data_IF_236336882710
#
_entry.id   IF_236336882710
#
_cell.length_a   1.000
_cell.length_b   1.000
_cell.length_c   1.000
_cell.angle_alpha   90.00
_cell.angle_beta   90.00
_cell.angle_gamma   90.00
#
_symmetry.space_group_name_H-M   'P 1'
#
loop_
_entity.id
_entity.type
_entity.pdbx_description
1 polymer ?
#
# COMPACT_ATOMS: atom_id res chain seq x y z
N UNK A 1 9.27 -44.01 65.10
CA UNK A 1 8.43 -43.53 64.30
C UNK A 1 8.69 -42.68 63.36
N UNK A 2 8.98 -42.80 62.54
CA UNK A 2 9.40 -41.72 61.31
C UNK A 2 8.20 -41.18 60.28
N UNK A 3 7.76 -40.17 61.10
CA UNK A 3 7.00 -39.20 59.64
C UNK A 3 6.77 -39.39 58.76
N UNK A 4 5.99 -39.72 58.33
CA UNK A 4 5.87 -39.58 56.59
C UNK A 4 5.94 -38.13 55.71
N UNK A 5 7.22 -38.48 54.88
CA UNK A 5 7.67 -37.41 54.08
C UNK A 5 6.42 -37.05 52.78
N UNK A 6 5.31 -37.84 52.74
CA UNK A 6 4.88 -38.00 51.56
C UNK A 6 3.84 -37.08 51.63
N UNK A 7 3.26 -36.30 52.53
CA UNK A 7 2.07 -35.17 52.50
C UNK A 7 2.28 -33.94 51.70
N UNK A 8 3.79 -33.73 51.86
CA UNK A 8 4.27 -32.03 51.88
C UNK A 8 4.33 -32.18 50.12
N UNK A 9 4.48 -33.48 49.26
CA UNK A 9 4.74 -33.39 47.93
C UNK A 9 3.41 -32.91 47.34
N UNK A 10 2.44 -33.45 47.96
CA UNK A 10 1.08 -33.33 47.17
C UNK A 10 0.76 -32.17 47.15
N UNK A 11 0.98 -31.32 48.60
CA UNK A 11 0.60 -30.09 48.80
C UNK A 11 0.71 -28.53 47.98
N UNK A 12 2.24 -29.02 47.12
CA UNK A 12 2.68 -28.02 46.53
C UNK A 12 2.93 -28.65 45.21
N UNK A 13 3.32 -30.19 44.42
CA UNK A 13 3.70 -30.49 43.68
C UNK A 13 2.33 -30.41 42.56
N UNK A 14 1.06 -31.03 43.26
CA UNK A 14 -0.23 -31.02 42.12
C UNK A 14 -0.50 -29.58 42.09
N UNK A 15 -0.85 -28.69 42.75
CA UNK A 15 -0.91 -26.91 42.21
C UNK A 15 0.11 -26.25 41.13
N UNK A 16 1.23 -26.68 41.27
CA UNK A 16 2.26 -26.70 40.22
C UNK A 16 2.30 -27.27 39.31
N UNK A 17 1.89 -28.26 39.31
CA UNK A 17 1.53 -29.19 37.94
C UNK A 17 0.57 -28.74 37.31
N UNK A 18 -0.30 -27.99 38.01
CA UNK A 18 -1.96 -27.41 37.17
C UNK A 18 -1.31 -25.93 36.98
N UNK A 19 -0.84 -25.16 37.82
CA UNK A 19 -0.35 -23.89 37.22
C UNK A 19 0.48 -24.35 35.90
N UNK A 20 1.48 -25.05 35.59
CA UNK A 20 2.24 -25.30 34.42
C UNK A 20 1.19 -26.14 33.42
N UNK A 21 0.33 -26.68 33.93
CA UNK A 21 -0.96 -27.22 32.42
C UNK A 21 -1.61 -26.16 32.33
N UNK A 22 -1.96 -25.01 33.25
CA UNK A 22 -2.96 -24.13 32.63
C UNK A 22 -1.86 -23.06 32.17
N UNK A 23 -0.83 -22.91 32.40
CA UNK A 23 -0.05 -21.97 31.67
C UNK A 23 0.04 -22.35 30.30
N UNK A 24 0.65 -23.91 29.92
CA UNK A 24 1.01 -24.35 28.83
C UNK A 24 -0.42 -24.67 28.00
N UNK A 25 -1.01 -24.80 28.79
CA UNK A 25 -2.56 -24.96 27.72
C UNK A 25 -3.34 -23.33 27.19
N UNK A 26 -3.00 -21.91 28.67
CA UNK A 26 -3.22 -20.51 27.70
C UNK A 26 -1.91 -20.11 26.96
N UNK A 27 -0.92 -20.66 27.14
CA UNK A 27 0.24 -20.62 26.14
C UNK A 27 -0.03 -21.12 24.79
N UNK A 28 -0.49 -22.35 24.76
CA UNK A 28 -1.32 -23.33 23.54
C UNK A 28 -2.02 -22.47 23.30
N UNK A 29 -3.42 -21.50 24.20
CA UNK A 29 -4.62 -20.94 23.23
C UNK A 29 -4.15 -19.80 22.71
N UNK A 30 -3.15 -19.12 23.69
CA UNK A 30 -3.01 -17.60 22.90
C UNK A 30 -2.17 -17.76 21.55
N UNK A 31 -1.54 -18.67 21.22
CA UNK A 31 -0.40 -19.12 20.50
C UNK A 31 -1.55 -19.70 19.22
N UNK A 32 -2.35 -20.57 19.63
CA UNK A 32 -3.14 -21.15 18.45
C UNK A 32 -4.41 -20.57 17.84
N UNK A 33 -5.06 -19.74 19.12
CA UNK A 33 -6.28 -19.11 18.72
C UNK A 33 -6.48 -17.91 18.28
N UNK A 34 -5.17 -17.40 18.61
CA UNK A 34 -5.15 -16.00 18.39
C UNK A 34 -4.21 -15.45 16.90
N UNK A 35 -3.24 -16.71 17.22
CA UNK A 35 -2.62 -16.18 15.93
C UNK A 35 -2.63 -16.56 14.39
N UNK A 36 -4.06 -17.19 14.28
CA UNK A 36 -4.47 -18.27 13.37
C UNK A 36 -5.31 -17.22 12.10
N UNK A 37 -5.83 -15.77 12.95
CA UNK A 37 -6.88 -15.09 11.64
C UNK A 37 -8.30 -15.74 11.88
N UNK A 38 -8.49 -16.60 12.56
CA UNK A 38 -9.68 -17.36 12.51
C UNK A 38 -9.50 -18.75 10.92
N UNK A 39 -8.50 -19.11 10.51
CA UNK A 39 -8.36 -20.45 10.07
C UNK A 39 -8.06 -21.61 10.52
N UNK A 40 -8.30 -22.68 9.75
CA UNK A 40 -8.04 -24.07 10.21
C UNK A 40 -6.56 -24.57 10.60
N UNK A 41 -5.98 -25.19 11.25
CA UNK A 41 -4.73 -25.79 11.15
C UNK A 41 -4.00 -26.22 9.67
N UNK A 42 -5.10 -26.63 9.30
CA UNK A 42 -4.45 -27.47 7.90
C UNK A 42 -4.14 -26.23 6.39
N UNK A 43 -4.78 -24.97 6.34
CA UNK A 43 -4.87 -24.21 5.62
C UNK A 43 -3.69 -23.38 6.27
N UNK A 44 -3.85 -22.94 7.68
CA UNK A 44 -2.46 -22.45 8.15
C UNK A 44 -0.76 -22.86 8.05
N UNK A 45 -1.26 -23.98 8.05
CA UNK A 45 0.02 -25.29 7.41
C UNK A 45 0.48 -25.18 6.45
N UNK A 46 -0.68 -25.13 4.99
CA UNK A 46 -0.34 -25.26 3.78
C UNK A 46 -0.04 -23.66 3.50
N UNK A 47 -0.07 -22.52 3.79
CA UNK A 47 0.11 -21.17 3.68
C UNK A 47 1.61 -21.48 4.13
N UNK A 48 1.87 -21.54 5.29
CA UNK A 48 3.26 -21.79 5.66
C UNK A 48 4.18 -22.37 5.15
N UNK A 49 4.05 -23.36 4.54
CA UNK A 49 4.52 -24.81 3.71
C UNK A 49 4.65 -23.70 2.49
N UNK A 50 4.00 -22.66 1.52
CA UNK A 50 3.59 -22.34 0.44
C UNK A 50 4.30 -21.32 0.58
N UNK A 51 4.37 -20.23 1.42
CA UNK A 51 5.01 -18.65 1.38
C UNK A 51 6.37 -19.18 2.13
N UNK A 52 6.79 -20.35 1.53
CA UNK A 52 8.52 -20.88 2.46
C UNK A 52 9.37 -21.01 1.20
N UNK A 53 8.17 -20.97 -0.26
CA UNK A 53 9.03 -21.28 -1.61
C UNK A 53 8.69 -20.40 -2.21
N UNK A 54 7.50 -19.78 -1.95
CA UNK A 54 6.39 -18.76 -2.86
C UNK A 54 7.28 -17.29 -2.98
N UNK A 55 7.40 -16.68 -3.81
CA UNK A 55 7.89 -15.41 -4.30
C UNK A 55 6.93 -14.38 -4.03
N UNK A 56 7.14 -13.83 -3.17
CA UNK A 56 5.67 -12.49 -2.44
C UNK A 56 6.16 -11.31 -2.99
N UNK A 57 5.83 -10.56 -3.06
CA UNK A 57 5.62 -8.91 -3.86
C UNK A 57 4.61 -8.38 -3.45
N UNK A 58 5.10 -7.06 -2.46
CA UNK A 58 4.23 -6.28 -2.38
C UNK A 58 4.27 -4.93 -3.34
N UNK A 59 3.81 -4.47 -3.90
CA UNK A 59 3.62 -3.42 -4.98
C UNK A 59 3.45 -2.28 -4.43
N UNK A 60 3.20 -1.74 -2.60
CA UNK A 60 2.82 -0.49 -2.17
C UNK A 60 3.59 -0.71 -0.63
N UNK A 61 4.44 -0.28 -0.03
CA UNK A 61 5.12 0.23 0.95
C UNK A 61 5.68 1.30 1.36
N UNK A 62 5.01 2.71 2.17
CA UNK A 62 5.51 3.89 2.38
C UNK A 62 6.94 3.84 2.79
N UNK A 63 7.73 4.87 2.35
CA UNK A 63 8.89 4.74 3.66
C UNK A 63 8.54 5.74 4.48
N UNK A 64 8.71 6.05 5.84
CA UNK A 64 8.63 6.85 6.53
C UNK A 64 10.00 7.27 6.49
N UNK A 65 10.02 9.19 6.86
CA UNK A 65 11.13 9.73 6.61
C UNK A 65 12.31 9.69 7.99
N UNK A 66 11.70 8.53 9.38
CA UNK A 66 12.60 8.70 10.12
C UNK A 66 12.83 6.93 9.86
N UNK A 67 12.64 6.47 9.02
CA UNK A 67 12.71 5.16 8.73
C UNK A 67 14.45 5.08 8.81
N UNK A 68 14.83 4.08 9.35
CA UNK A 68 16.41 3.90 9.87
C UNK A 68 17.02 4.74 10.93
N UNK A 69 16.26 5.62 11.54
CA UNK A 69 16.70 6.33 12.80
C UNK A 69 16.41 5.27 13.94
N UNK A 70 17.20 6.44 15.51
CA UNK A 70 17.08 5.65 16.57
C UNK A 70 15.57 5.47 16.65
N UNK A 71 15.09 3.93 17.19
CA UNK A 71 13.14 3.88 17.73
C UNK A 71 12.74 3.67 16.50
N UNK A 72 13.47 3.69 15.15
CA UNK A 72 12.30 3.32 13.91
C UNK A 72 13.36 2.34 13.11
N UNK A 73 14.55 1.59 13.96
CA UNK A 73 15.45 0.96 13.08
C UNK A 73 15.30 -0.36 12.30
N UNK A 74 15.60 -0.55 10.78
CA UNK A 74 14.90 -1.64 9.63
C UNK A 74 15.16 -2.49 9.99
N UNK A 75 16.18 -2.93 11.18
CA UNK A 75 17.00 -4.24 11.07
C UNK A 75 15.67 -5.11 12.57
N UNK A 76 15.11 -4.21 12.98
CA UNK A 76 14.12 -4.28 14.76
C UNK A 76 12.93 -4.53 14.37
N UNK A 77 12.61 -5.39 15.24
CA UNK A 77 10.86 -5.32 15.35
C UNK A 77 10.26 -3.87 15.93
N UNK A 78 10.15 -3.01 15.15
CA UNK A 78 9.82 -1.40 15.40
C UNK A 78 8.81 -1.10 15.47
N UNK A 79 7.98 0.08 15.74
CA UNK A 79 6.51 0.62 15.52
C UNK A 79 5.85 0.09 14.66
N UNK A 80 6.91 0.42 13.05
CA UNK A 80 5.85 0.61 11.72
C UNK A 80 5.12 -1.20 11.31
N UNK A 81 4.74 -0.55 10.46
CA UNK A 81 4.23 -1.78 9.58
C UNK A 81 4.92 -2.61 8.94
N UNK A 82 6.24 -2.27 8.37
CA UNK A 82 7.52 -3.17 7.54
C UNK A 82 9.07 -2.20 8.74
N UNK A 83 9.63 -3.50 8.70
CA UNK A 83 11.24 -3.84 9.05
C UNK A 83 11.69 -5.22 8.38
N UNK A 84 13.09 -5.55 8.76
CA UNK A 84 13.74 -6.51 7.93
C UNK A 84 13.19 -7.65 8.63
N UNK A 85 13.06 -7.83 10.26
CA UNK A 85 12.64 -8.36 11.48
C UNK A 85 10.95 -9.65 10.66
N UNK A 86 10.00 -8.51 10.50
CA UNK A 86 8.78 -8.42 10.38
C UNK A 86 8.64 -9.20 8.80
N UNK A 87 9.36 -9.09 7.59
CA UNK A 87 9.17 -9.22 7.05
C UNK A 87 9.90 -11.04 6.80
N UNK A 88 11.15 -10.86 7.14
CA UNK A 88 11.40 -12.51 7.48
C UNK A 88 10.47 -13.33 8.17
N UNK A 89 9.88 -12.74 8.72
CA UNK A 89 8.85 -13.44 9.94
C UNK A 89 7.37 -14.21 8.91
N UNK A 90 7.16 -12.84 8.04
CA UNK A 90 6.35 -13.00 6.78
C UNK A 90 6.62 -13.43 5.71
N UNK A 91 7.88 -14.13 5.82
CA UNK A 91 8.34 -14.50 4.25
C UNK A 91 8.11 -13.96 3.27
N UNK A 92 8.01 -12.14 3.66
CA UNK A 92 7.96 -11.70 2.29
C UNK A 92 9.32 -11.44 1.19
N UNK A 93 9.45 -11.57 0.18
CA UNK A 93 9.95 -11.53 -0.59
C UNK A 93 11.29 -10.42 -0.93
N UNK A 94 9.97 -9.23 -1.22
CA UNK A 94 9.99 -8.02 -1.37
C UNK A 94 9.22 -7.42 -1.58
N UNK A 95 9.30 -5.92 -1.42
CA UNK A 95 7.95 -4.74 -1.87
C UNK A 95 8.63 -3.78 -2.52
N UNK A 96 8.08 -2.90 -3.25
CA UNK A 96 7.81 -1.53 -3.56
C UNK A 96 8.01 -0.57 -3.05
N UNK A 97 9.42 0.11 -2.53
CA UNK A 97 9.21 0.92 -1.25
C UNK A 97 9.26 2.39 -2.13
N UNK A 98 8.04 2.78 -1.68
CA UNK A 98 8.23 3.99 -2.81
C UNK A 98 9.00 5.51 -2.53
N UNK A 99 9.52 5.56 -3.51
CA UNK A 99 10.18 7.14 -3.27
C UNK A 99 8.63 8.18 -3.28
N UNK A 100 8.52 8.76 -2.65
CA UNK A 100 7.35 9.86 -2.38
C UNK A 100 7.53 11.16 -1.58
N UNK A 101 6.81 12.02 -2.28
CA UNK A 101 6.56 14.00 -2.15
C UNK A 101 5.54 14.19 -2.38
N UNK A 102 5.05 14.98 -1.71
CA UNK A 102 3.72 15.43 -2.12
C UNK A 102 4.09 17.08 -1.30
N UNK A 103 2.89 18.32 -1.31
CA UNK A 103 2.59 19.45 -0.67
C UNK A 103 2.35 19.37 0.72
N UNK A 104 3.16 18.44 1.63
CA UNK A 104 3.10 18.43 3.12
C UNK A 104 2.27 19.54 3.91
N UNK A 105 1.15 19.31 4.15
CA UNK A 105 -0.03 20.02 5.30
C UNK A 105 0.42 20.40 6.54
N UNK A 106 0.53 19.28 7.24
CA UNK A 106 0.50 19.26 8.71
C UNK A 106 1.83 19.18 8.99
N UNK A 107 3.08 20.19 8.40
CA UNK A 107 4.02 20.05 8.97
C UNK A 107 4.10 21.48 9.72
N UNK A 108 4.86 21.56 10.99
CA UNK A 108 5.19 22.84 12.02
C UNK A 108 4.39 23.03 12.39
N UNK A 109 4.54 24.80 13.44
CA UNK A 109 3.62 25.23 14.05
C UNK A 109 2.11 25.77 13.26
N UNK A 110 1.06 25.29 13.93
CA UNK A 110 -0.56 26.00 13.78
C UNK A 110 -0.54 25.47 12.05
N UNK A 111 0.36 24.18 11.96
CA UNK A 111 -0.65 23.39 10.62
C UNK A 111 -2.27 23.31 10.94
N UNK A 112 -2.66 23.06 9.55
CA UNK A 112 -2.47 23.07 8.49
C UNK A 112 -1.78 24.64 7.72
N UNK A 113 -1.06 23.78 6.56
CA UNK A 113 -0.28 24.94 5.44
C UNK A 113 -0.96 24.70 4.45
N UNK A 114 -1.83 26.07 3.77
CA UNK A 114 -1.49 25.87 1.76
C UNK A 114 -0.21 26.06 1.29
N UNK A 115 -0.29 25.03 0.58
CA UNK A 115 0.65 24.80 -0.27
C UNK A 115 1.38 26.27 -1.12
N UNK A 116 2.65 26.89 -1.08
CA UNK A 116 3.60 27.78 -1.87
C UNK A 116 4.03 27.34 -2.54
N UNK A 117 4.67 28.11 -3.18
CA UNK A 117 5.93 27.87 -4.15
C UNK A 117 7.40 26.85 -3.85
N UNK A 118 7.47 27.12 -2.78
CA UNK A 118 8.63 26.16 -1.42
C UNK A 118 7.91 24.72 -0.74
N UNK A 119 7.12 24.28 -1.49
CA UNK A 119 6.45 22.91 -1.05
C UNK A 119 6.87 22.12 -1.80
N UNK A 120 7.38 22.88 -3.13
CA UNK A 120 7.71 21.73 -4.51
C UNK A 120 9.04 21.24 -3.77
N UNK A 121 9.99 22.13 -3.69
CA UNK A 121 11.27 21.97 -2.96
C UNK A 121 11.38 21.24 -2.06
N UNK A 122 10.27 21.55 -1.14
CA UNK A 122 9.91 20.15 0.43
C UNK A 122 9.65 18.91 0.06
N UNK A 123 8.85 18.83 -0.83
CA UNK A 123 8.63 17.63 -1.77
C UNK A 123 9.56 16.76 -2.22
N UNK A 124 10.58 17.62 -3.09
CA UNK A 124 11.70 16.97 -3.42
C UNK A 124 12.40 16.23 -2.17
N UNK A 125 12.66 17.37 -1.20
CA UNK A 125 13.73 16.92 -0.34
C UNK A 125 13.11 15.73 0.84
N UNK A 126 11.84 15.07 0.52
CA UNK A 126 11.23 14.01 1.25
C UNK A 126 11.85 13.30 0.21
N UNK A 127 11.85 13.41 -1.29
CA UNK A 127 12.28 12.12 -2.12
C UNK A 127 13.47 11.76 -2.26
N UNK A 128 14.46 12.49 -1.80
CA UNK A 128 15.91 12.46 -1.56
C UNK A 128 16.13 11.48 -0.35
N UNK A 129 15.14 12.37 1.18
CA UNK A 129 15.52 11.57 2.20
C UNK A 129 15.33 10.15 1.93
N UNK A 130 13.67 9.93 1.20
CA UNK A 130 13.36 8.19 1.18
C UNK A 130 14.17 7.35 0.33
N UNK A 131 14.80 7.95 -0.57
CA UNK A 131 16.09 7.47 -1.18
C UNK A 131 16.96 7.31 -0.76
N UNK A 132 17.95 8.16 0.34
CA UNK A 132 19.08 7.72 1.15
C UNK A 132 18.85 6.56 2.04
N UNK A 133 17.62 6.72 2.56
CA UNK A 133 17.21 5.35 3.36
C UNK A 133 16.92 4.24 2.81
N UNK A 134 16.88 3.75 1.61
CA UNK A 134 16.65 2.83 0.88
C UNK A 134 18.15 2.77 0.52
N UNK A 135 19.07 3.42 -0.31
CA UNK A 135 20.60 3.41 -0.33
C UNK A 135 21.21 2.92 1.04
N UNK A 136 20.99 3.22 2.30
CA UNK A 136 21.62 3.09 3.16
C UNK A 136 20.84 2.35 4.52
N UNK A 137 19.65 1.23 3.50
CA UNK A 137 19.48 -0.34 3.78
C UNK A 137 20.40 -1.40 3.21
N UNK A 138 20.52 -1.08 2.53
CA UNK A 138 21.71 -1.62 1.56
C UNK A 138 23.07 -2.00 1.95
N UNK A 139 23.38 -0.67 1.92
CA UNK A 139 24.75 -0.32 2.57
C UNK A 139 25.07 -0.90 3.81
N UNK A 140 23.81 -0.70 4.59
CA UNK A 140 24.20 -1.41 6.21
C UNK A 140 23.55 -3.04 6.77
N UNK A 141 22.90 -3.25 5.62
CA UNK A 141 22.50 -4.63 5.34
C UNK A 141 23.09 -5.21 4.37
N UNK A 142 23.81 -5.46 4.07
CA UNK A 142 24.46 -5.99 2.53
C UNK A 142 24.07 -7.55 1.98
N UNK A 143 23.83 -8.34 3.41
CA UNK A 143 23.43 -9.77 3.48
C UNK A 143 21.84 -10.01 3.64
N UNK A 144 21.24 -9.25 3.94
CA UNK A 144 19.77 -9.23 4.52
C UNK A 144 18.75 -8.34 3.09
N UNK A 145 19.24 -7.68 2.49
CA UNK A 145 18.32 -6.16 1.51
C UNK A 145 19.72 -5.95 0.34
N UNK A 146 18.99 -5.87 -0.96
CA UNK A 146 19.49 -5.40 -1.79
C UNK A 146 18.46 -5.14 -2.76
N UNK A 147 18.74 -3.88 -3.83
CA UNK A 147 17.95 -3.09 -4.84
C UNK A 147 18.20 -4.51 -5.91
N UNK A 148 16.54 -4.71 -6.34
CA UNK A 148 16.26 -5.30 -7.58
C UNK A 148 16.13 -4.32 -8.73
N UNK A 149 16.68 -4.78 -9.75
CA UNK A 149 16.72 -3.59 -10.90
C UNK A 149 15.75 -4.31 -11.91
N UNK A 150 16.00 -4.99 -12.15
CA UNK A 150 15.11 -6.30 -12.66
C UNK A 150 14.22 -7.73 -12.13
N UNK A 151 13.51 -8.11 -13.02
CA UNK A 151 12.41 -9.37 -12.40
C UNK A 151 13.82 -10.40 -12.48
N UNK A 152 14.98 -10.61 -13.00
CA UNK A 152 15.94 -11.82 -12.35
C UNK A 152 16.52 -11.33 -11.48
N UNK A 153 16.84 -9.85 -11.53
CA UNK A 153 17.28 -9.15 -9.70
C UNK A 153 16.33 -10.21 -8.75
N UNK A 154 15.36 -9.85 -9.07
CA UNK A 154 14.51 -10.07 -7.76
C UNK A 154 14.66 -11.37 -7.78
N UNK A 155 14.16 -12.57 -8.41
CA UNK A 155 13.98 -13.86 -8.21
C UNK A 155 15.84 -14.39 -7.49
N UNK A 156 16.87 -13.76 -8.14
CA UNK A 156 17.66 -13.96 -7.79
C UNK A 156 18.12 -13.79 -6.07
N UNK A 157 17.51 -12.23 -5.88
CA UNK A 157 17.75 -11.74 -4.26
C UNK A 157 16.85 -12.79 -3.16
N UNK A 158 15.81 -13.01 -4.05
CA UNK A 158 14.90 -14.34 -3.01
C UNK A 158 15.72 -15.62 -2.97
N UNK A 159 16.11 -16.02 -4.25
CA UNK A 159 17.31 -17.21 -3.48
C UNK A 159 18.01 -17.44 -3.17
N UNK A 160 18.63 -15.92 -2.51
CA UNK A 160 19.85 -15.51 -1.75
C UNK A 160 19.68 -15.41 -0.27
N UNK A 161 17.86 -15.38 0.03
CA UNK A 161 17.27 -15.23 1.30
C UNK A 161 17.75 -13.50 1.94
N UNK A 162 17.72 -12.88 0.20
CA UNK A 162 17.98 -11.16 0.64
C UNK A 162 15.99 -10.53 0.72
N UNK A 163 16.09 -9.49 1.12
CA UNK A 163 14.41 -8.78 0.55
C UNK A 163 14.67 -8.21 -0.26
N UNK A 164 14.51 -7.92 -1.08
CA UNK A 164 14.32 -7.30 -2.84
C UNK A 164 13.64 -6.00 -2.81
N UNK A 165 14.46 -5.11 -2.65
CA UNK A 165 13.85 -3.54 -2.68
C UNK A 165 13.61 -3.40 -4.28
N UNK A 166 12.52 -3.20 -4.62
CA UNK A 166 12.09 -2.42 -5.39
C UNK A 166 11.65 -1.11 -5.61
N UNK A 167 12.53 0.01 -6.32
CA UNK A 167 12.20 1.20 -6.24
C UNK A 167 11.00 1.78 -7.09
N UNK A 168 9.88 2.01 -6.53
CA UNK A 168 8.85 2.69 -7.10
C UNK A 168 8.97 4.43 -6.84
N UNK A 169 8.24 5.08 -7.23
CA UNK A 169 8.05 6.72 -7.02
C UNK A 169 6.56 6.83 -7.45
N UNK A 170 6.30 7.66 -6.80
CA UNK A 170 4.43 7.94 -6.76
C UNK A 170 4.85 9.97 -6.81
N UNK A 171 3.91 10.07 -7.26
CA UNK A 171 3.29 11.77 -7.69
C UNK A 171 4.50 12.55 -8.56
N UNK A 172 4.18 13.07 -8.92
CA UNK A 172 4.86 14.28 -9.99
C UNK A 172 4.64 15.16 -9.69
N UNK A 173 4.08 15.92 -8.38
CA UNK A 173 4.29 17.23 -8.23
C UNK A 173 5.71 17.69 -7.77
N UNK A 174 6.57 17.01 -7.20
CA UNK A 174 8.05 17.42 -6.90
C UNK A 174 8.49 17.60 -8.07
N UNK A 175 8.70 16.97 -9.12
CA UNK A 175 9.24 17.14 -10.41
C UNK A 175 9.24 18.46 -11.06
N UNK A 176 7.99 19.39 -10.65
CA UNK A 176 7.99 20.32 -11.45
C UNK A 176 7.42 20.40 -12.75
N UNK A 177 8.05 20.96 -13.94
CA UNK A 177 7.89 20.99 -15.23
C UNK A 177 8.97 20.31 -15.80
N UNK A 178 10.50 19.36 -15.22
CA UNK A 178 11.02 19.13 -15.74
C UNK A 178 11.11 17.55 -15.93
N UNK A 179 10.34 17.36 -17.70
CA UNK A 179 10.53 15.64 -18.00
C UNK A 179 12.25 15.08 -17.68
N UNK A 180 13.16 15.48 -17.95
CA UNK A 180 14.28 14.66 -17.48
C UNK A 180 14.39 13.92 -16.13
N UNK A 181 14.05 14.53 -15.12
CA UNK A 181 13.64 13.91 -14.31
C UNK A 181 13.56 12.38 -14.12
N UNK A 182 12.32 12.41 -14.84
CA UNK A 182 12.30 11.05 -14.82
C UNK A 182 13.33 9.99 -15.36
N UNK A 183 14.74 10.27 -16.19
CA UNK A 183 15.80 9.80 -16.72
C UNK A 183 16.69 9.83 -15.50
N UNK A 184 17.02 11.30 -14.55
CA UNK A 184 17.30 10.90 -13.24
C UNK A 184 16.58 9.51 -12.05
N UNK A 185 16.14 9.48 -11.71
CA UNK A 185 15.43 8.87 -11.17
C UNK A 185 15.34 7.29 -11.66
N UNK A 186 15.43 7.19 -12.66
CA UNK A 186 14.96 5.91 -13.51
C UNK A 186 16.74 5.08 -13.68
N UNK A 187 17.95 6.56 -13.92
CA UNK A 187 19.20 5.79 -13.39
C UNK A 187 19.80 5.44 -11.94
N UNK A 188 18.88 6.26 -11.08
CA UNK A 188 18.87 6.02 -9.83
C UNK A 188 18.22 4.58 -9.55
N UNK A 189 17.58 4.04 -10.23
CA UNK A 189 16.78 2.88 -10.01
C UNK A 189 15.33 2.37 -9.81
N UNK A 190 14.66 3.98 -10.17
CA UNK A 190 13.58 3.65 -10.42
C UNK A 190 13.34 2.81 -11.10
N UNK A 191 12.00 2.09 -11.00
CA UNK A 191 11.29 0.94 -11.99
C UNK A 191 9.49 1.29 -12.46
N UNK A 192 8.98 1.81 -11.54
CA UNK A 192 7.98 2.40 -11.64
C UNK A 192 7.15 3.69 -11.44
N UNK A 193 6.55 3.97 -12.09
CA UNK A 193 6.06 5.69 -11.58
C UNK A 193 4.63 6.11 -11.80
N UNK A 194 4.25 6.18 -10.77
CA UNK A 194 2.69 6.43 -10.32
C UNK A 194 2.77 8.20 -10.77
N UNK A 195 1.60 8.98 -11.63
CA UNK A 195 1.63 10.20 -11.41
C UNK A 195 0.99 10.98 -10.04
N UNK A 196 0.30 10.31 -9.80
CA UNK A 196 -0.67 10.90 -8.82
C UNK A 196 -1.03 10.79 -7.67
N UNK A 197 -1.00 11.61 -6.28
CA UNK A 197 -1.53 11.26 -4.99
C UNK A 197 -2.61 12.03 -4.74
N UNK A 198 -3.38 12.04 -3.28
CA UNK A 198 -3.99 12.93 -2.94
C UNK A 198 -4.10 14.44 -3.82
N UNK A 199 -4.75 14.94 -4.73
CA UNK A 199 -4.34 16.62 -5.02
C UNK A 199 -4.18 16.62 -6.73
N UNK A 200 -4.21 17.11 -7.70
CA UNK A 200 -4.34 17.79 -8.76
C UNK A 200 -2.61 18.02 -8.65
N UNK A 201 -1.61 17.70 -9.82
CA UNK A 201 -0.58 18.62 -9.94
C UNK A 201 -0.46 18.60 -11.59
N UNK A 202 0.67 19.22 -12.09
CA UNK A 202 0.65 19.85 -13.44
C UNK A 202 0.72 19.04 -14.61
N UNK A 203 0.83 17.22 -14.04
CA UNK A 203 0.90 16.46 -15.13
C UNK A 203 -0.13 15.52 -15.27
N UNK A 204 -0.87 15.67 -14.13
CA UNK A 204 -2.19 14.91 -13.94
C UNK A 204 -2.89 15.14 -13.10
N UNK A 205 -4.54 14.94 -13.30
CA UNK A 205 -5.76 15.42 -12.46
C UNK A 205 -5.36 14.06 -11.52
N UNK A 206 -5.92 14.07 -10.73
CA UNK A 206 -5.56 12.66 -9.43
C UNK A 206 -7.58 12.86 -9.60
N UNK A 207 -7.92 11.47 -8.99
CA UNK A 207 -8.98 11.22 -8.45
C UNK A 207 -9.44 11.83 -7.13
N UNK A 208 -9.02 12.11 -6.54
CA UNK A 208 -8.61 13.29 -5.26
C UNK A 208 -8.56 14.63 -5.15
N UNK A 209 -9.35 15.10 -6.15
CA UNK A 209 -8.59 16.24 -5.75
C UNK A 209 -8.98 17.20 -4.51
N UNK A 210 -7.90 17.98 -4.40
CA UNK A 210 -8.11 18.63 -2.97
C UNK A 210 -8.59 19.66 -2.64
N UNK A 211 -9.93 19.96 -1.96
CA UNK A 211 -9.96 21.71 -2.06
C UNK A 211 -9.46 22.71 -1.74
N UNK A 212 -8.65 21.93 -0.47
CA UNK A 212 -7.58 23.03 0.48
C UNK A 212 -6.42 23.29 -0.29
N UNK A 213 -6.16 22.91 -1.22
CA UNK A 213 -4.77 23.19 -3.08
C UNK A 213 -5.68 23.97 -3.98
N UNK A 214 -7.29 24.40 -3.50
CA UNK A 214 -7.61 25.17 -4.65
C UNK A 214 -7.81 24.00 -6.05
N UNK A 215 -8.02 23.27 -5.58
CA UNK A 215 -7.94 22.03 -6.91
C UNK A 215 -9.53 21.94 -7.44
N UNK A 216 -9.44 21.67 -9.12
CA UNK A 216 -11.11 21.59 -9.20
C UNK A 216 -11.25 20.01 -10.07
N UNK A 217 -11.82 19.42 -10.22
CA UNK A 217 -12.16 18.03 -10.66
C UNK A 217 -12.09 18.30 -12.24
N UNK A 218 -10.73 16.98 -12.40
CA UNK A 218 -10.59 17.28 -14.27
C UNK A 218 -10.17 18.11 -14.62
N UNK A 219 -9.17 19.03 -13.93
CA UNK A 219 -8.56 20.39 -14.61
C UNK A 219 -7.75 20.50 -15.76
N UNK A 220 -7.47 19.21 -16.34
CA UNK A 220 -6.31 19.22 -16.88
C UNK A 220 -7.39 18.52 -18.23
N UNK A 221 -8.58 17.14 -17.68
CA UNK A 221 -9.22 17.08 -18.55
C UNK A 221 -8.19 15.58 -18.55
N UNK A 222 -7.98 15.53 -17.62
CA UNK A 222 -6.80 14.14 -17.73
C UNK A 222 -5.17 14.21 -17.70
N UNK A 223 -4.64 14.08 -18.73
CA UNK A 223 -2.86 14.65 -18.62
C UNK A 223 -2.80 15.89 -19.47
N UNK A 224 -2.03 16.70 -18.82
CA UNK A 224 -1.12 18.00 -19.60
C UNK A 224 -0.41 17.05 -21.00
N UNK A 225 0.01 18.30 -21.54
CA UNK A 225 0.75 18.07 -22.92
C UNK A 225 2.49 17.34 -21.76
N UNK A 226 2.72 17.64 -20.90
CA UNK A 226 3.60 17.29 -20.22
C UNK A 226 3.36 16.11 -19.65
N UNK A 227 2.45 15.49 -19.15
CA UNK A 227 2.07 14.28 -19.12
C UNK A 227 1.74 13.22 -19.82
N UNK A 228 1.39 13.96 -21.01
CA UNK A 228 1.64 13.04 -22.32
C UNK A 228 2.58 12.67 -23.14
N UNK A 229 3.92 13.61 -22.35
CA UNK A 229 5.12 13.30 -23.02
C UNK A 229 5.71 11.75 -21.76
N UNK A 230 5.75 12.29 -20.57
CA UNK A 230 6.04 11.55 -19.65
C UNK A 230 5.58 10.26 -19.73
N UNK A 231 4.72 9.68 -20.32
CA UNK A 231 3.82 8.37 -20.89
C UNK A 231 4.80 7.87 -21.81
N UNK A 232 5.42 8.42 -22.66
CA UNK A 232 6.26 8.57 -23.75
C UNK A 232 7.39 8.02 -23.21
N UNK A 233 8.09 8.98 -22.36
CA UNK A 233 9.32 8.61 -21.61
C UNK A 233 9.45 7.89 -20.89
N UNK A 234 8.28 7.58 -19.79
CA UNK A 234 8.53 6.12 -19.37
C UNK A 234 8.78 4.79 -19.61
N UNK A 235 7.97 4.66 -20.79
CA UNK A 235 8.03 3.20 -21.93
C UNK A 235 9.17 3.70 -22.48
N UNK A 236 10.06 4.79 -23.13
CA UNK A 236 11.19 4.67 -23.64
C UNK A 236 12.30 4.19 -22.86
N UNK A 237 12.38 4.59 -21.74
CA UNK A 237 13.08 4.57 -20.82
C UNK A 237 12.63 2.98 -19.39
N UNK A 238 11.49 1.94 -20.34
CA UNK A 238 11.26 0.62 -19.38
C UNK A 238 11.10 1.05 -18.17
N UNK A 239 10.51 1.91 -17.68
CA UNK A 239 9.54 2.39 -16.30
C UNK A 239 8.02 1.55 -16.27
N UNK A 240 7.59 0.98 -15.39
CA UNK A 240 6.50 0.55 -15.54
C UNK A 240 5.55 1.84 -15.00
N UNK A 241 4.31 2.31 -15.44
CA UNK A 241 3.73 3.32 -15.77
C UNK A 241 2.54 2.73 -14.14
N UNK A 242 2.65 3.52 -13.45
CA UNK A 242 1.51 3.09 -12.17
C UNK A 242 0.32 3.85 -12.41
N UNK A 243 -0.89 3.59 -12.33
CA UNK A 243 -2.34 4.02 -12.55
C UNK A 243 -2.82 4.43 -11.11
N UNK A 244 -2.76 4.04 -10.09
CA UNK A 244 -2.89 4.20 -9.21
C UNK A 244 -3.51 5.67 -8.70
N UNK A 245 -4.12 5.87 -8.24
CA UNK A 245 -4.68 7.33 -7.44
C UNK A 245 -5.32 8.55 -8.50
N UNK A 246 -4.56 8.14 -9.95
CA UNK A 246 -5.06 8.85 -11.36
C UNK A 246 -6.09 8.70 -11.28
N UNK A 247 -6.88 10.11 -12.24
CA UNK A 247 -8.88 10.12 -12.34
C UNK A 247 -8.45 9.61 -13.32
N UNK A 248 -10.26 8.77 -13.76
CA UNK A 248 -9.95 8.18 -14.42
C UNK A 248 -10.27 8.19 -16.35
N UNK A 249 -10.09 9.70 -16.26
CA UNK A 249 -10.06 10.50 -17.50
C UNK A 249 -8.19 10.21 -17.93
N UNK A 250 -7.13 10.33 -16.73
CA UNK A 250 -5.78 10.08 -17.22
C UNK A 250 -5.23 8.73 -17.17
N UNK A 251 -6.12 7.89 -16.39
CA UNK A 251 -6.31 6.81 -16.83
C UNK A 251 -6.63 5.91 -18.26
N UNK A 252 -7.48 6.57 -18.58
CA UNK A 252 -8.09 6.23 -20.15
C UNK A 252 -6.85 6.99 -21.26
N UNK A 253 -6.52 7.72 -21.05
CA UNK A 253 -5.61 8.63 -21.51
C UNK A 253 -4.28 8.04 -21.82
N UNK A 254 -3.77 7.36 -20.23
CA UNK A 254 -2.63 6.26 -20.78
C UNK A 254 -2.62 5.47 -21.04
N UNK A 255 -3.84 4.51 -20.64
CA UNK A 255 -4.11 3.07 -21.36
C UNK A 255 -4.29 3.58 -22.90
N UNK A 256 -4.50 4.70 -23.77
CA UNK A 256 -4.61 5.11 -25.38
C UNK A 256 -2.88 5.14 -25.46
N UNK A 257 -2.24 5.78 -24.98
CA UNK A 257 -0.92 6.17 -24.77
C UNK A 257 0.16 5.54 -24.64
N UNK A 258 0.13 4.50 -24.33
CA UNK A 258 1.48 3.42 -23.40
C UNK A 258 1.54 2.42 -24.55
N UNK A 259 2.44 2.08 -24.69
CA UNK A 259 2.96 1.27 -25.44
C UNK A 259 3.77 -0.23 -24.58
N UNK A 260 3.21 0.10 -23.44
CA UNK A 260 3.70 -1.09 -22.25
C UNK A 260 2.27 -1.70 -21.52
N UNK A 261 2.50 -2.45 -20.89
CA UNK A 261 1.62 -2.52 -19.62
C UNK A 261 1.52 -1.81 -18.29
N UNK A 262 0.88 -1.23 -17.84
CA UNK A 262 0.14 -0.78 -17.07
C UNK A 262 0.10 -1.60 -15.92
N UNK A 263 0.20 -0.64 -14.54
CA UNK A 263 0.20 -1.61 -13.48
C UNK A 263 -0.78 -0.48 -12.66
N UNK A 264 -2.12 -0.85 -11.53
CA UNK A 264 -2.49 0.04 -10.15
C UNK A 264 -1.84 -0.29 -9.26
N UNK A 265 -1.13 0.03 -8.62
CA UNK A 265 0.39 -0.64 -7.54
C UNK A 265 -0.62 -0.96 -6.55
N UNK A 266 -1.84 0.02 -6.40
CA UNK A 266 -2.65 -0.03 -4.85
C UNK A 266 -3.92 0.34 -5.03
N UNK A 267 -4.75 -0.82 -5.76
CA UNK A 267 -6.40 -0.13 -5.99
C UNK A 267 -6.92 -1.26 -5.59
N UNK A 268 -8.84 -0.84 -5.07
CA UNK A 268 -9.54 -1.85 -4.91
C UNK A 268 -10.78 -1.30 -5.98
N UNK A 269 -11.43 -2.34 -6.69
CA UNK A 269 -12.68 -2.33 -7.01
C UNK A 269 -13.83 -1.31 -6.77
N UNK A 270 -14.39 -0.82 -7.43
CA UNK A 270 -15.73 0.48 -7.03
C UNK A 270 -16.86 -0.36 -6.73
N UNK A 271 -16.98 -1.75 -7.18
CA UNK A 271 -18.15 -2.33 -6.65
C UNK A 271 -18.55 -2.94 -5.21
N UNK A 272 -17.07 -2.97 -4.75
CA UNK A 272 -17.20 -3.00 -3.01
C UNK A 272 -17.41 -1.64 -2.21
N UNK A 273 -16.37 -0.42 -2.71
CA UNK A 273 -16.61 0.53 -2.15
C UNK A 273 -16.99 1.47 -2.95
N UNK A 274 -18.02 2.21 -3.63
CA UNK A 274 -18.18 3.15 -4.90
C UNK A 274 -17.93 4.13 -4.44
N UNK A 275 -16.20 4.94 -4.62
CA UNK A 275 -15.60 5.93 -4.24
C UNK A 275 -14.50 6.34 -5.72
N UNK A 276 -14.46 7.14 -6.19
CA UNK A 276 -13.25 7.53 -7.26
C UNK A 276 -11.99 7.15 -7.34
N UNK A 277 -11.42 6.73 -6.23
CA UNK A 277 -10.52 6.06 -5.48
C UNK A 277 -10.08 4.79 -6.16
N UNK A 278 -11.18 4.25 -6.13
CA UNK A 278 -11.19 2.37 -6.72
C UNK A 278 -11.61 2.71 -7.76
N UNK A 279 -11.83 1.56 -8.81
CA UNK A 279 -11.21 1.05 -9.81
C UNK A 279 -13.24 0.65 -10.27
N UNK A 280 -13.33 1.26 -11.84
CA UNK A 280 -14.53 0.92 -11.91
C UNK A 280 -14.21 -0.48 -12.90
N UNK A 281 -15.15 -1.04 -13.29
CA UNK A 281 -15.09 -2.37 -14.22
C UNK A 281 -14.43 -2.03 -15.93
N UNK A 282 -14.68 -0.65 -15.94
CA UNK A 282 -13.94 0.04 -16.98
C UNK A 282 -12.38 -0.03 -17.09
N UNK A 283 -12.33 0.36 -15.97
CA UNK A 283 -10.58 0.77 -15.71
C UNK A 283 -9.78 -0.23 -15.72
N UNK A 284 -10.42 -1.19 -14.77
CA UNK A 284 -10.12 -2.35 -14.66
C UNK A 284 -9.17 -2.91 -16.07
N UNK A 285 -10.42 -3.33 -16.93
CA UNK A 285 -10.36 -3.90 -18.14
C UNK A 285 -9.30 -3.03 -19.33
N UNK A 286 -9.30 -1.69 -19.11
CA UNK A 286 -8.37 -0.21 -19.62
C UNK A 286 -6.80 -1.27 -19.17
N UNK A 287 -6.52 -1.28 -17.84
CA UNK A 287 -5.51 -2.00 -17.37
C UNK A 287 -5.19 -3.04 -18.04
N UNK A 288 -6.13 -4.51 -17.90
CA UNK A 288 -5.82 -5.80 -18.54
C UNK A 288 -5.42 -5.75 -20.03
N UNK A 289 -6.45 -4.95 -20.72
CA UNK A 289 -6.07 -4.76 -22.21
C UNK A 289 -4.70 -4.24 -22.75
N UNK A 290 -4.16 -3.69 -22.00
CA UNK A 290 -2.65 -3.58 -21.92
C UNK A 290 -1.73 -4.83 -21.91
N UNK A 291 -1.91 -5.82 -20.89
CA UNK A 291 -1.63 -6.51 -20.30
C UNK A 291 -1.12 -6.62 -18.98
N UNK A 292 -1.52 -5.55 -18.71
CA UNK A 292 -1.07 -4.90 -17.01
C UNK A 292 -1.57 -5.46 -15.91
N UNK A 293 -1.53 -5.23 -14.50
CA UNK A 293 -2.20 -5.94 -13.51
C UNK A 293 -2.67 -4.97 -12.32
N UNK A 294 -3.79 -5.38 -11.86
CA UNK A 294 -4.32 -4.54 -10.62
C UNK A 294 -3.73 -4.92 -9.50
N UNK A 295 -3.15 -4.65 -8.42
CA UNK A 295 -2.41 -5.03 -7.61
C UNK A 295 -3.96 -4.68 -6.26
N UNK A 296 -4.43 -5.38 -5.88
CA UNK A 296 -5.59 -5.19 -4.81
C UNK A 296 -5.02 -4.92 -3.47
N UNK A 297 -5.39 -3.90 -3.22
CA UNK A 297 -4.71 -2.90 -1.47
C UNK A 297 -5.67 -3.43 -0.74
N UNK A 298 -4.56 -3.11 0.58
CA UNK A 298 -5.31 -4.13 1.54
C UNK A 298 -5.71 -2.70 2.59
N UNK A 299 -6.50 -1.52 2.24
CA UNK A 299 -6.64 -0.38 2.75
C UNK A 299 -8.29 -0.40 2.88
N UNK A 300 -8.60 -0.65 4.28
CA UNK A 300 -9.79 -0.79 4.90
C UNK A 300 -11.33 -0.53 4.21
N UNK A 301 -10.99 1.41 4.05
CA UNK A 301 -12.45 1.78 4.00
C UNK A 301 -12.03 1.85 2.61
N UNK A 302 -11.34 1.36 1.64
CA UNK A 302 -11.41 0.94 0.15
C UNK A 302 -12.13 -0.48 -0.02
N UNK A 303 -12.23 -1.74 0.83
CA UNK A 303 -12.82 -2.62 0.73
C UNK A 303 -13.97 -2.62 1.38
N UNK A 304 -14.89 -2.41 2.70
CA UNK A 304 -15.92 -1.35 3.21
C UNK A 304 -16.13 -0.58 3.57
N UNK A 305 -17.32 -0.51 3.09
CA UNK A 305 -17.79 0.84 3.49
C UNK A 305 -17.88 1.43 4.82
N UNK A 306 -18.38 2.37 5.03
CA UNK A 306 -18.04 3.06 6.17
C UNK A 306 -19.57 2.46 7.54
N UNK A 307 -19.38 2.21 8.20
CA UNK A 307 -20.98 1.86 8.94
C UNK A 307 -21.67 3.30 9.02
N UNK A 308 -22.95 3.06 9.00
CA UNK A 308 -24.07 4.06 9.85
C UNK A 308 -23.82 4.66 10.64
N UNK A 309 -23.13 4.56 11.99
CA UNK A 309 -22.76 5.24 13.09
C UNK A 309 -21.33 5.99 12.70
N UNK A 310 -20.35 5.36 11.90
CA UNK A 310 -19.72 6.50 11.74
C UNK A 310 -19.88 7.72 10.64
N UNK A 311 -21.01 6.93 9.59
CA UNK A 311 -21.60 8.37 8.83
C UNK A 311 -22.63 9.23 9.39
N UNK A 312 -22.97 8.66 10.64
CA UNK A 312 -23.68 9.77 11.73
C UNK A 312 -23.07 10.69 12.50
N UNK A 313 -21.71 10.38 12.72
CA UNK A 313 -20.39 10.80 13.34
C UNK A 313 -20.41 12.09 12.60
N UNK A 314 -20.09 11.84 10.68
CA UNK A 314 -19.53 12.20 10.06
C UNK A 314 -20.05 13.56 9.96
N UNK A 315 -21.81 13.19 9.53
CA UNK A 315 -23.06 14.02 9.18
C UNK A 315 -22.95 15.31 10.35
N UNK A 316 -22.95 14.38 11.87
CA UNK A 316 -22.79 15.75 13.09
C UNK A 316 -21.63 16.55 13.28
N UNK A 317 -20.62 15.98 12.61
CA UNK A 317 -19.37 17.27 12.48
C UNK A 317 -19.86 18.07 11.41
N UNK A 318 -20.39 17.51 10.22
CA UNK A 318 -20.43 18.18 8.93
C UNK A 318 -21.16 19.41 9.03
N UNK A 319 -22.72 18.91 9.99
CA UNK A 319 -23.72 20.34 10.09
C UNK A 319 -22.86 21.13 11.22
N UNK A 320 -21.45 21.28 11.89
CA UNK A 320 -20.89 21.99 12.73
C UNK A 320 -20.05 23.43 11.93
N UNK A 321 -19.90 22.56 10.79
CA UNK A 321 -19.02 23.46 9.62
C UNK A 321 -19.69 23.75 8.33
N UNK A 322 -20.86 23.95 8.50
CA UNK A 322 -22.29 24.32 7.95
C UNK A 322 -21.89 23.57 6.61
N UNK A 323 -21.82 22.63 6.41
CA UNK A 323 -21.63 21.53 5.48
C UNK A 323 -23.03 20.31 5.14
N UNK A 324 -23.79 20.52 3.74
CA UNK A 324 -24.33 19.54 3.62
C UNK A 324 -24.45 17.97 4.35
N UNK A 325 -25.60 17.13 4.76
CA UNK A 325 -24.93 15.54 4.91
C UNK A 325 -24.54 15.01 3.60
N UNK A 326 -23.58 13.93 4.18
CA UNK A 326 -22.77 12.91 2.52
C UNK A 326 -23.96 12.37 1.92
N UNK A 327 -23.69 12.63 0.95
CA UNK A 327 -24.55 12.03 -0.35
C UNK A 327 -24.10 10.96 -0.83
N UNK A 328 -22.46 10.42 -0.68
CA UNK A 328 -21.74 9.87 -0.91
C UNK A 328 -20.74 9.70 -0.03
N UNK A 329 -19.73 8.56 -0.28
CA UNK A 329 -18.61 8.44 0.82
C UNK A 329 -17.13 8.71 0.26
N UNK A 330 -17.22 9.86 -1.15
CA UNK A 330 -16.38 10.62 -1.64
C UNK A 330 -16.01 11.74 -0.95
N UNK A 331 -16.67 12.59 0.15
CA UNK A 331 -16.62 13.56 0.99
C UNK A 331 -16.25 12.96 2.67
N UNK A 332 -16.15 11.00 2.51
CA UNK A 332 -16.14 10.83 3.79
C UNK A 332 -15.46 10.23 4.06
N UNK A 333 -14.38 9.96 3.06
CA UNK A 333 -13.11 9.47 3.21
C UNK A 333 -11.76 10.84 3.61
N UNK A 334 -12.40 11.93 2.53
CA UNK A 334 -11.30 13.18 2.83
C UNK A 334 -12.15 14.17 3.25
N UNK A 335 -11.77 15.37 2.74
CA UNK A 335 -12.24 16.79 3.40
C UNK A 335 -11.94 17.30 1.86
N UNK A 336 -13.35 16.45 0.72
CA UNK A 336 -13.48 17.19 -0.58
C UNK A 336 -14.47 18.47 -0.89
N UNK A 337 -15.04 18.68 0.13
CA UNK A 337 -15.87 19.61 -0.42
C UNK A 337 -15.12 21.07 -0.66
N UNK A 338 -15.91 21.27 -1.87
CA UNK A 338 -15.13 22.36 -2.94
C UNK A 338 -15.55 23.67 -2.04
N UNK A 339 -16.33 23.83 -0.90
CA UNK A 339 -16.21 25.09 -0.01
C UNK A 339 -15.05 25.09 0.25
N UNK A 340 -14.88 24.51 0.98
CA UNK A 340 -13.34 24.37 1.62
C UNK A 340 -12.19 25.03 0.91
N UNK A 341 -12.23 25.39 -0.21
CA UNK A 341 -11.48 26.11 -0.51
C UNK A 341 -10.92 27.68 -0.32
N UNK A 342 -12.03 27.94 0.31
CA UNK A 342 -12.22 29.39 0.44
C UNK A 342 -11.94 29.80 2.39
N UNK A 343 -11.67 28.53 3.07
CA UNK A 343 -12.10 28.56 4.62
C UNK A 343 -11.03 28.93 5.07
N UNK A 344 -10.76 29.56 6.02
CA UNK A 344 -9.08 29.75 6.82
C UNK A 344 -8.59 28.17 7.12
N UNK A 345 -7.28 28.01 7.28
CA UNK A 345 -6.33 27.01 7.76
C UNK A 345 -6.96 26.21 9.10
N UNK A 346 -7.02 27.17 10.08
CA UNK A 346 -7.37 26.65 11.16
C UNK A 346 -8.86 25.96 11.46
N UNK A 347 -9.80 26.64 10.34
CA UNK A 347 -11.56 25.99 9.92
C UNK A 347 -11.23 24.61 9.86
N UNK A 348 -9.89 24.53 8.45
CA UNK A 348 -9.88 23.54 7.71
C UNK A 348 -8.92 22.84 8.72
N UNK A 349 -8.04 22.84 9.25
CA UNK A 349 -7.46 21.84 10.46
C UNK A 349 -8.22 21.20 11.26
N UNK A 350 -9.67 21.90 12.04
CA UNK A 350 -10.26 21.54 12.50
C UNK A 350 -11.44 20.33 12.68
N UNK A 351 -11.63 20.52 11.43
CA UNK A 351 -12.97 19.51 10.07
C UNK A 351 -11.95 18.54 10.12
N UNK A 352 -10.67 18.92 8.77
CA UNK A 352 -9.83 17.52 9.04
C UNK A 352 -9.46 16.51 9.61
N UNK A 353 -8.97 17.29 10.76
CA UNK A 353 -8.54 16.00 11.91
C UNK A 353 -9.67 15.79 12.65
N UNK A 354 -10.85 16.16 12.65
CA UNK A 354 -12.30 15.92 13.19
C UNK A 354 -13.04 14.60 12.62
N UNK A 355 -12.64 14.71 11.19
CA UNK A 355 -13.14 13.71 9.79
C UNK A 355 -11.89 12.47 10.31
N UNK A 356 -11.10 13.13 9.93
CA UNK A 356 -9.83 11.94 10.25
C UNK A 356 -9.77 10.59 11.42
N UNK A 357 -10.07 11.54 12.38
CA UNK A 357 -10.43 10.88 13.90
C UNK A 357 -11.78 9.77 13.76
N UNK A 358 -12.46 10.35 13.15
CA UNK A 358 -13.81 9.66 12.97
C UNK A 358 -13.17 7.60 11.92
N UNK A 359 -13.00 8.57 10.78
CA UNK A 359 -12.66 7.40 10.26
C UNK A 359 -11.53 6.53 10.66
N UNK A 360 -10.69 7.21 11.64
CA UNK A 360 -9.34 6.14 12.49
C UNK A 360 -10.07 5.10 13.18
N UNK A 361 -11.28 5.61 13.77
CA UNK A 361 -11.68 4.82 14.50
C UNK A 361 -12.82 3.64 13.91
N UNK A 362 -13.01 3.93 12.52
CA UNK A 362 -13.90 2.75 11.88
C UNK A 362 -13.72 1.38 12.29
N UNK A 363 -14.49 0.51 12.60
CA UNK A 363 -13.63 -1.42 12.53
C UNK A 363 -13.25 -1.30 11.10
N UNK A 364 -12.11 -1.92 11.24
CA UNK A 364 -10.69 -2.03 10.28
C UNK A 364 -11.98 -3.68 9.05
N UNK A 365 -11.67 -3.39 8.16
CA UNK A 365 -12.07 -5.08 7.33
C UNK A 365 -11.09 -5.78 7.46
N UNK A 366 -11.73 -6.79 7.17
CA UNK A 366 -11.34 -7.82 7.40
C UNK A 366 -10.58 -9.09 6.21
N UNK A 367 -9.70 -9.75 6.43
CA UNK A 367 -8.84 -10.80 4.99
C UNK A 367 -10.30 -11.10 4.28
N UNK A 368 -11.22 -11.84 4.61
CA UNK A 368 -12.29 -11.76 4.36
C UNK A 368 -12.57 -10.60 3.23
N UNK A 369 -13.16 -9.28 2.98
CA UNK A 369 -13.11 -7.93 2.62
C UNK A 369 -12.23 -7.99 1.68
N UNK A 370 -10.95 -8.34 1.81
CA UNK A 370 -9.52 -8.00 1.22
C UNK A 370 -9.87 -9.73 0.02
N UNK A 371 -10.16 -10.96 0.18
CA UNK A 371 -10.88 -11.84 -1.04
C UNK A 371 -11.46 -11.80 -1.24
N UNK A 372 -12.58 -10.90 -0.89
CA UNK A 372 -13.82 -10.76 -1.70
C UNK A 372 -13.74 -9.38 -3.16
N UNK A 373 -12.61 -8.73 -2.87
CA UNK A 373 -12.14 -7.91 -3.50
C UNK A 373 -11.60 -8.33 -4.63
N UNK A 374 -10.30 -9.40 -4.13
CA UNK A 374 -9.56 -9.93 -5.64
C UNK A 374 -10.49 -10.96 -5.90
N UNK A 375 -11.61 -11.74 -5.23
CA UNK A 375 -12.29 -12.79 -6.71
C UNK A 375 -13.07 -11.84 -7.48
N UNK A 376 -13.69 -10.62 -6.97
CA UNK A 376 -14.18 -9.77 -7.75
C UNK A 376 -13.30 -9.55 -9.03
N UNK A 377 -11.79 -8.94 -8.79
CA UNK A 377 -11.12 -8.39 -9.83
C UNK A 377 -10.56 -9.68 -10.76
N UNK A 378 -10.59 -10.90 -10.10
CA UNK A 378 -10.38 -12.03 -10.77
C UNK A 378 -11.32 -12.44 -12.00
N UNK A 379 -12.29 -12.35 -11.48
CA UNK A 379 -14.01 -12.35 -11.94
C UNK A 379 -13.95 -11.81 -13.00
N UNK A 380 -13.50 -10.23 -12.79
CA UNK A 380 -13.78 -9.56 -14.12
C UNK A 380 -12.35 -9.27 -14.96
N UNK A 381 -11.36 -9.25 -14.41
CA UNK A 381 -10.02 -9.09 -15.37
C UNK A 381 -8.96 -10.21 -15.74
N UNK A 382 -9.21 -11.28 -15.01
CA UNK A 382 -9.03 -12.92 -14.51
C UNK A 382 -7.72 -12.78 -14.39
N UNK A 383 -7.22 -14.54 -13.75
CA UNK A 383 -6.09 -14.68 -12.79
C UNK A 383 -4.65 -14.23 -13.14
N UNK A 384 -4.32 -13.97 -14.42
CA UNK A 384 -3.38 -13.13 -14.96
C UNK A 384 -3.31 -11.65 -14.88
N UNK A 385 -3.98 -11.04 -14.33
CA UNK A 385 -4.19 -9.58 -14.39
C UNK A 385 -4.33 -8.90 -12.53
N UNK A 386 -3.92 -9.38 -11.57
CA UNK A 386 -4.52 -9.52 -10.28
C UNK A 386 -3.09 -10.03 -9.50
N UNK A 387 -3.15 -8.72 -8.58
CA UNK A 387 -2.42 -8.90 -7.33
C UNK A 387 -2.34 -8.53 -5.86
N UNK A 388 -1.20 -7.93 -5.36
CA UNK A 388 -1.73 -7.97 -4.06
C UNK A 388 -0.52 -6.64 -3.70
N UNK A 389 -1.39 -5.87 -2.74
CA UNK A 389 -0.62 -4.85 -2.21
C UNK A 389 -1.00 -4.14 -0.57
N UNK A 390 -0.31 -3.67 -0.19
CA UNK A 390 -0.80 -3.46 1.55
C UNK A 390 -1.40 -1.74 1.92
N UNK A 391 -0.22 -0.63 1.63
CA UNK A 391 -0.58 0.42 1.29
C UNK A 391 0.17 0.68 2.85
N UNK A 392 1.06 -0.34 3.46
CA UNK A 392 1.37 -0.13 4.79
C UNK A 392 2.53 1.31 4.84
N UNK A 393 2.10 1.78 6.09
CA UNK A 393 3.24 3.00 6.58
C UNK A 393 2.17 4.22 5.93
N UNK A 394 0.94 4.18 5.28
CA UNK A 394 0.16 5.23 4.85
C UNK A 394 -1.65 4.60 5.26
N UNK A 395 -1.41 4.25 6.22
CA UNK A 395 -2.69 3.90 6.50
C UNK A 395 -3.55 2.27 6.37
N UNK A 396 -2.93 1.52 5.17
CA UNK A 396 -3.21 0.75 4.88
C UNK A 396 -2.99 -0.95 6.32
N UNK A 397 -3.72 -2.04 5.91
CA UNK A 397 -3.51 -2.95 6.66
C UNK A 397 -5.03 -3.46 7.30
N UNK A 398 -5.32 -4.46 6.93
CA UNK A 398 -6.45 -4.85 8.05
C UNK A 398 -6.54 -6.16 9.52
N UNK A 399 -7.77 -6.42 9.98
CA UNK A 399 -7.93 -6.90 10.85
C UNK A 399 -6.93 -8.57 10.02
N UNK A 400 -6.41 -9.19 10.56
CA UNK A 400 -5.57 -10.35 10.08
C UNK A 400 -4.47 -10.45 9.45
N UNK A 401 -4.13 -9.08 8.80
CA UNK A 401 -3.03 -8.26 8.28
C UNK A 401 -2.02 -7.14 8.44
N UNK A 402 -1.96 -6.62 10.13
CA UNK A 402 -1.47 -5.34 10.51
C UNK A 402 -0.52 -4.76 9.79
N UNK A 403 0.38 -5.82 9.55
CA UNK A 403 2.04 -5.51 9.26
C UNK A 403 2.43 -6.70 8.22
N UNK A 404 3.54 -7.11 7.85
CA UNK A 404 4.44 -7.36 6.64
C UNK A 404 4.53 -8.79 7.86
N UNK A 405 4.82 -8.77 9.00
CA UNK A 405 4.75 -10.39 9.64
C UNK A 405 3.25 -10.97 9.54
N UNK A 406 2.45 -10.78 9.29
CA UNK A 406 1.11 -11.30 8.55
C UNK A 406 1.03 -11.78 7.00
N UNK A 407 1.83 -11.40 6.33
CA UNK A 407 1.37 -11.93 5.05
C UNK A 407 0.93 -12.77 4.82
N UNK A 408 1.42 -14.21 5.34
CA UNK A 408 0.96 -15.73 5.43
C UNK A 408 -0.82 -15.75 5.52
N UNK A 409 -0.95 -14.37 6.58
CA UNK A 409 -2.66 -15.05 6.50
C UNK A 409 -3.45 -14.75 5.08
N UNK A 410 -2.73 -14.24 4.40
CA UNK A 410 -3.41 -13.31 2.89
C UNK A 410 -3.49 -15.10 2.29
N UNK A 411 -2.42 -15.50 2.45
CA UNK A 411 -2.43 -17.18 1.34
C UNK A 411 -2.96 -17.84 2.25
N UNK A 412 -3.42 -17.71 3.69
CA UNK A 412 -4.44 -18.77 3.99
C UNK A 412 -5.83 -18.29 3.72
N UNK A 413 -6.38 -17.20 3.75
CA UNK A 413 -7.41 -16.91 3.43
C UNK A 413 -7.61 -17.17 1.35
N UNK A 414 -6.53 -16.64 0.41
CA UNK A 414 -6.38 -17.24 -0.59
C UNK A 414 -6.77 -19.31 -0.77
N UNK A 415 -6.13 -20.06 -0.07
CA UNK A 415 -6.45 -21.08 0.32
C UNK A 415 -7.68 -21.89 0.79
N UNK A 416 -8.24 -21.17 1.47
CA UNK A 416 -9.56 -21.34 2.40
C UNK A 416 -11.06 -21.04 1.02
N UNK A 417 -10.80 -20.23 0.09
CA UNK A 417 -11.54 -19.90 -0.85
C UNK A 417 -11.13 -21.07 -2.30
N UNK A 418 -10.41 -22.08 -2.17
CA UNK A 418 -9.82 -22.79 -2.78
C UNK A 418 -9.05 -22.12 -4.41
N UNK A 419 -8.45 -21.27 -4.03
CA UNK A 419 -6.81 -20.66 -5.33
C UNK A 419 -6.13 -21.92 -5.08
N UNK A 420 -5.85 -22.10 -6.38
CA UNK A 420 -4.57 -23.24 -6.05
C UNK A 420 -3.43 -22.31 -5.93
N UNK A 421 -2.06 -23.27 -5.52
CA UNK A 421 -1.43 -22.51 -5.23
C UNK A 421 0.01 -21.56 -6.46
N UNK A 422 -0.85 -22.77 -7.98
CA UNK A 422 0.00 -21.57 -9.31
C UNK A 422 -0.80 -20.49 -9.27
N UNK A 423 -1.72 -20.48 -8.60
CA UNK A 423 -2.94 -19.14 -8.91
C UNK A 423 -2.45 -17.88 -7.39
N UNK A 424 -2.23 -18.51 -6.52
CA UNK A 424 -1.70 -17.84 -5.06
C UNK A 424 -0.26 -17.24 -5.88
N UNK A 425 1.08 -17.69 -5.99
CA UNK A 425 1.99 -17.41 -7.34
C UNK A 425 2.00 -16.34 -8.02
N UNK A 426 0.98 -16.58 -8.74
CA UNK A 426 0.66 -15.38 -9.76
C UNK A 426 0.12 -14.10 -9.30
N UNK A 427 -0.90 -14.08 -7.92
CA UNK A 427 -1.36 -13.36 -7.41
C UNK A 427 -0.07 -12.40 -6.60
N UNK A 428 0.60 -13.25 -5.70
CA UNK A 428 2.13 -12.68 -4.72
C UNK A 428 2.84 -11.94 -5.54
N UNK A 429 3.18 -12.20 -7.16
CA UNK A 429 4.39 -11.21 -7.50
C UNK A 429 4.61 -11.96 -9.21
N UNK A 430 4.47 -12.97 -9.61
CA UNK A 430 4.14 -13.64 -10.84
C UNK A 430 3.35 -13.01 -12.02
N UNK A 431 2.31 -12.56 -11.85
CA UNK A 431 1.89 -11.52 -12.49
C UNK A 431 2.61 -9.87 -12.53
N UNK A 432 2.98 -9.19 -11.94
CA UNK A 432 4.05 -8.16 -11.68
C UNK A 432 5.39 -8.58 -12.17
N UNK A 433 5.83 -9.41 -11.78
CA UNK A 433 7.07 -9.39 -12.54
C UNK A 433 7.09 -10.12 -14.37
N UNK A 434 6.02 -10.43 -14.42
CA UNK A 434 5.72 -10.58 -16.48
C UNK A 434 6.01 -9.61 -16.94
N UNK A 435 4.76 -8.36 -15.99
CA UNK A 435 4.44 -6.92 -16.60
C UNK A 435 5.79 -6.46 -16.35
N UNK A 436 6.58 -6.50 -15.27
CA UNK A 436 8.09 -5.81 -15.31
C UNK A 436 8.80 -5.86 -16.26
N UNK A 437 8.89 -7.75 -16.88
CA UNK A 437 9.69 -8.00 -17.73
C UNK A 437 9.45 -7.21 -18.99
N UNK A 438 7.86 -7.47 -19.13
CA UNK A 438 7.57 -6.96 -20.61
C UNK A 438 7.90 -5.64 -20.96
N UNK A 439 7.92 -4.60 -20.09
CA UNK A 439 8.09 -3.26 -19.87
C UNK A 439 9.64 -3.02 -20.34
N UNK A 440 10.19 -3.10 -19.20
CA UNK A 440 11.89 -3.33 -19.48
C UNK A 440 12.34 -4.18 -21.31
N UNK A 441 11.60 -4.80 -21.82
CA UNK A 441 11.97 -5.70 -23.18
C UNK A 441 11.59 -4.46 -23.95
N UNK A 442 10.66 -3.64 -23.76
CA UNK A 442 10.41 -2.60 -24.78
C UNK A 442 10.68 -1.42 -24.53
N UNK A 443 11.43 -1.46 -23.38
CA UNK A 443 12.76 -0.02 -23.54
C UNK A 443 13.52 0.44 -24.84
N UNK A 444 13.24 1.53 -24.81
CA UNK A 444 13.83 1.99 -26.10
C UNK A 444 15.00 3.20 -25.80
N UNK A 445 15.87 3.45 -24.56
CA UNK A 445 16.27 4.95 -24.49
C UNK A 445 16.93 5.50 -25.64
N UNK A 446 16.60 6.51 -26.38
CA UNK A 446 17.68 7.09 -27.38
C UNK A 446 18.93 7.40 -26.44
N UNK A 447 19.53 6.77 -26.82
CA UNK A 447 21.12 6.93 -26.28
C UNK A 447 21.28 8.85 -26.30
N UNK A 448 21.19 9.55 -25.17
CA UNK A 448 21.70 10.92 -25.40
C UNK A 448 23.40 11.32 -25.66
#
# INVERSE_FOLDING_TARGET
MTKSRSKKALFIGIPLALAVAIGGGFLVWDTFYKGNAGYSLSIVKQADELQNRLLSFDSHITVPLEFGSAGNEADKDGPGQFDLVKAAKGRLSGAALTIFGWPEIWNGPNAPHRPTAGFVDAARNDQEVRYTIISAMVRDFPEQVAIAYTPDDFRRLHSEGKFAIFISMLNAYPLGNDLNQLDKWAARGMRMFGFSYVGNNDWADSSRPLPFFNDTPDALNGLSDTGKQAVKRLNDLGVIIDVSQMSSKALEQVSQLSRTPLVASHSAPRALVDIPRNLSDKDMQRIKDTGGVVQIVGFGTYLRPLSQASQDKLNTLRSQFDLPPLHNLEMALMPGDAIITVWPEQRFGQYASGLYDIVEHEPKATLKDYGDAIDYAVKKIGIDHVGISSDFNDGGGLEGWKDVSETRNVTAELLQRGYSEADIAKLWGGNFLRVWDTVQKAANPISQ
#
